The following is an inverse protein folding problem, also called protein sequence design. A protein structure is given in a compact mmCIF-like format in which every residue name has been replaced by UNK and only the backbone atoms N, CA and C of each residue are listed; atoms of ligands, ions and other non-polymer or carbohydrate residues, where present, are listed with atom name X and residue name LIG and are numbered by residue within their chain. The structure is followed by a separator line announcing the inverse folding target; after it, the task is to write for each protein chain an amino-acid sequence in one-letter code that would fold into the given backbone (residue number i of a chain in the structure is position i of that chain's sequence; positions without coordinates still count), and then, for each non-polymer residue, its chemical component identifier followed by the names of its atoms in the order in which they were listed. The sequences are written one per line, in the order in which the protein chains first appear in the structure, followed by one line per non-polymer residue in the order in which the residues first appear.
data_IF_042735718007
#
_entry.id   IF_042735718007
#
_cell.length_a   1.000
_cell.length_b   1.000
_cell.length_c   1.000
_cell.angle_alpha   90.00
_cell.angle_beta   90.00
_cell.angle_gamma   90.00
#
_symmetry.space_group_name_H-M   'P 1'
#
loop_
_entity.id
_entity.type
_entity.pdbx_description
1 polymer ?
#
# COMPACT_ATOMS: atom_id res chain seq x y z
N UNK A 1 -17.47 21.11 -17.01
CA UNK A 1 -18.44 19.81 -17.32
C UNK A 1 -18.68 19.13 -16.18
N UNK A 2 -19.41 19.02 -15.69
CA UNK A 2 -19.72 18.08 -14.23
C UNK A 2 -19.27 16.45 -15.01
N UNK A 3 -18.61 15.93 -13.71
CA UNK A 3 -17.81 14.77 -14.24
C UNK A 3 -18.13 13.75 -13.37
N UNK A 4 -19.01 12.74 -13.79
CA UNK A 4 -19.65 11.75 -12.93
C UNK A 4 -19.20 10.42 -12.20
N UNK A 5 -17.72 10.48 -12.52
CA UNK A 5 -16.84 9.75 -12.55
C UNK A 5 -16.50 8.19 -11.93
N UNK A 6 -17.26 7.67 -13.35
CA UNK A 6 -17.94 6.69 -13.70
C UNK A 6 -16.26 5.52 -13.82
N UNK A 7 -15.38 6.12 -14.71
CA UNK A 7 -14.19 5.19 -14.97
C UNK A 7 -12.79 5.74 -13.98
N UNK A 8 -12.29 5.26 -13.99
CA UNK A 8 -11.23 4.82 -13.15
C UNK A 8 -9.47 4.21 -13.63
N UNK A 9 -8.32 4.77 -13.20
CA UNK A 9 -6.99 4.36 -13.66
C UNK A 9 -6.34 4.46 -12.53
N UNK A 10 -5.84 3.46 -12.19
CA UNK A 10 -4.85 2.71 -11.02
C UNK A 10 -3.42 2.22 -11.70
N UNK A 11 -2.82 3.46 -10.95
CA UNK A 11 -1.44 2.90 -11.10
C UNK A 11 -0.84 1.98 -9.30
N UNK A 12 0.08 1.16 -9.27
CA UNK A 12 0.41 0.19 -8.10
C UNK A 12 1.58 0.33 -8.37
N UNK A 13 2.67 0.62 -7.70
CA UNK A 13 3.80 0.44 -7.42
C UNK A 13 4.02 -0.55 -6.27
N UNK A 14 4.83 -1.84 -6.52
CA UNK A 14 5.51 -2.73 -5.26
C UNK A 14 6.62 -2.58 -4.92
N UNK A 15 6.97 -1.87 -3.81
CA UNK A 15 8.02 -1.95 -2.96
C UNK A 15 8.56 -3.13 -2.18
N UNK A 16 9.59 -3.54 -2.13
CA UNK A 16 9.98 -4.74 -1.17
C UNK A 16 11.31 -3.84 -0.39
N UNK A 17 10.85 -4.59 0.62
CA UNK A 17 11.76 -3.11 2.08
C UNK A 17 12.77 -4.83 2.48
N UNK A 18 14.05 -4.31 2.52
CA UNK A 18 14.90 -4.56 3.40
C UNK A 18 15.54 -4.21 4.60
N UNK A 19 15.97 -5.01 5.62
CA UNK A 19 16.72 -3.57 6.95
C UNK A 19 18.12 -3.32 6.42
N UNK A 20 18.68 -4.42 5.50
CA UNK A 20 20.04 -3.42 4.69
C UNK A 20 20.21 -3.87 3.76
N UNK A 21 20.65 -2.38 2.77
CA UNK A 21 21.32 -2.77 1.60
C UNK A 21 21.37 -3.71 0.67
N UNK A 22 20.75 -4.20 0.42
CA UNK A 22 20.59 -5.77 -0.59
C UNK A 22 20.58 -6.97 0.18
N UNK A 23 19.89 -6.46 1.28
CA UNK A 23 19.52 -7.98 2.22
C UNK A 23 18.31 -8.95 1.87
N UNK A 24 18.26 -9.53 2.60
CA UNK A 24 16.63 -10.39 2.65
C UNK A 24 15.76 -8.99 2.66
N UNK A 25 14.54 -9.68 1.90
CA UNK A 25 13.60 -8.92 1.48
C UNK A 25 12.58 -9.50 3.14
N UNK A 26 12.29 -8.44 3.46
CA UNK A 26 11.68 -8.31 4.90
C UNK A 26 10.58 -8.25 4.90
N UNK A 27 10.10 -7.23 4.24
CA UNK A 27 8.31 -6.96 3.70
C UNK A 27 8.25 -6.64 2.08
N UNK A 28 6.61 -5.88 2.15
CA UNK A 28 6.57 -5.77 0.95
C UNK A 28 5.38 -4.28 0.94
N UNK A 29 5.61 -2.93 -0.18
CA UNK A 29 4.51 -2.56 0.10
C UNK A 29 4.24 -1.83 -1.07
N UNK A 30 2.66 -1.62 -1.21
CA UNK A 30 2.01 -0.99 -2.40
C UNK A 30 2.06 0.50 -2.18
N UNK A 31 2.49 0.68 -2.96
CA UNK A 31 2.02 2.50 -3.44
C UNK A 31 1.07 2.49 -4.45
N UNK A 32 0.06 2.94 -3.90
CA UNK A 32 -1.34 3.32 -4.59
C UNK A 32 -1.99 4.57 -5.36
N UNK A 33 -2.11 4.95 -6.46
CA UNK A 33 -2.76 5.86 -7.03
C UNK A 33 -4.11 5.68 -7.91
N UNK A 34 -5.02 6.45 -7.75
CA UNK A 34 -6.14 6.55 -8.58
C UNK A 34 -6.51 7.34 -8.86
N UNK A 35 -7.20 7.85 -9.77
CA UNK A 35 -7.46 9.06 -10.93
C UNK A 35 -8.83 8.66 -11.87
N UNK A 36 -9.90 9.76 -11.80
CA UNK A 36 -10.97 9.47 -13.21
C UNK A 36 -10.16 9.54 -14.19
N UNK A 37 -10.43 8.02 -15.09
CA UNK A 37 -9.35 8.22 -16.36
C UNK A 37 -10.16 9.21 -17.22
N UNK A 38 -11.31 9.51 -17.03
CA UNK A 38 -12.54 10.87 -18.15
C UNK A 38 -11.78 11.84 -17.31
N UNK A 39 -11.46 12.50 -16.81
CA UNK A 39 -11.34 13.66 -15.72
C UNK A 39 -10.02 14.26 -15.50
N UNK A 40 -9.58 13.42 -15.19
CA UNK A 40 -8.34 12.77 -14.66
C UNK A 40 -7.76 13.16 -13.38
N UNK A 41 -8.65 13.38 -12.57
CA UNK A 41 -8.88 14.01 -10.96
C UNK A 41 -8.77 13.06 -10.21
N UNK A 42 -7.59 13.04 -8.97
CA UNK A 42 -7.19 12.03 -8.60
C UNK A 42 -8.43 12.15 -7.29
N UNK A 43 -8.44 10.92 -7.08
CA UNK A 43 -8.76 10.40 -5.79
C UNK A 43 -8.67 10.85 -3.96
N UNK A 44 -9.21 11.07 -3.30
CA UNK A 44 -8.23 10.85 -2.11
C UNK A 44 -8.82 9.98 -1.42
N UNK A 45 -7.50 9.20 -0.67
CA UNK A 45 -7.82 8.27 0.17
C UNK A 45 -8.22 8.69 1.79
N UNK A 46 -9.56 8.00 2.16
CA UNK A 46 -10.17 8.76 3.54
C UNK A 46 -10.12 7.49 4.52
N UNK A 47 -9.98 8.09 6.08
CA UNK A 47 -10.21 7.49 7.11
C UNK A 47 -8.63 6.55 7.63
N UNK A 48 -7.31 7.36 6.77
CA UNK A 48 -6.07 7.00 6.91
C UNK A 48 -5.60 8.14 7.52
N UNK A 49 -4.15 7.58 8.20
CA UNK A 49 -3.60 8.93 8.67
C UNK A 49 -2.74 9.23 7.69
N UNK A 50 -1.77 10.30 7.53
CA UNK A 50 -1.25 10.96 7.14
C UNK A 50 0.14 10.32 7.44
N UNK A 51 1.11 9.95 6.30
CA UNK A 51 2.57 9.88 6.88
C UNK A 51 2.95 8.37 6.06
N UNK A 52 4.24 7.70 6.70
CA UNK A 52 5.16 6.58 6.62
C UNK A 52 4.56 5.41 7.77
N UNK A 53 4.33 4.38 7.65
CA UNK A 53 4.64 3.36 8.73
C UNK A 53 4.39 1.91 8.30
N UNK A 54 5.29 0.95 8.95
CA UNK A 54 5.99 -0.51 8.32
C UNK A 54 5.02 -1.22 8.20
N UNK A 55 4.14 -1.03 9.12
CA UNK A 55 3.25 -2.11 9.67
C UNK A 55 1.71 -1.46 9.36
N UNK A 56 1.35 -0.42 9.12
CA UNK A 56 -0.23 -0.18 9.15
C UNK A 56 -0.21 0.92 7.74
N UNK A 57 -1.28 0.97 7.26
CA UNK A 57 -1.82 1.82 6.15
C UNK A 57 -1.30 3.26 6.42
N UNK A 58 -0.89 3.92 5.06
CA UNK A 58 -0.66 5.66 5.57
C UNK A 58 -0.97 6.21 4.27
N UNK A 59 -1.23 7.35 4.12
CA UNK A 59 -1.45 8.16 2.94
C UNK A 59 -0.49 9.45 2.96
N UNK A 60 -0.26 9.69 1.66
CA UNK A 60 0.28 10.77 1.46
C UNK A 60 -0.29 12.24 2.17
N UNK A 61 0.30 13.13 2.30
CA UNK A 61 0.02 14.44 3.18
C UNK A 61 -0.93 15.06 2.65
N UNK A 62 -1.15 15.15 0.74
CA UNK A 62 -2.20 15.40 0.37
C UNK A 62 -3.96 14.16 -0.18
N UNK A 63 -3.59 13.53 0.36
CA UNK A 63 -4.41 12.48 0.58
C UNK A 63 -4.58 11.40 -0.94
N UNK A 64 -3.22 11.71 -1.79
CA UNK A 64 -3.75 10.72 -2.88
C UNK A 64 -2.80 9.74 -3.75
N UNK A 65 -2.08 9.67 -2.68
CA UNK A 65 -1.31 8.07 -2.95
C UNK A 65 -1.25 7.42 -1.30
N UNK A 66 -1.78 5.86 -1.69
CA UNK A 66 -1.92 5.11 -0.11
C UNK A 66 -0.76 4.37 0.01
N UNK A 67 -0.07 4.09 0.76
CA UNK A 67 1.14 3.35 1.74
C UNK A 67 0.34 2.46 2.28
N UNK A 68 0.08 0.67 1.49
CA UNK A 68 -0.03 -0.30 2.19
C UNK A 68 0.67 -1.25 2.43
N UNK A 69 1.29 -1.49 3.72
CA UNK A 69 1.75 -2.80 3.79
C UNK A 69 1.31 -4.41 3.26
N UNK A 70 1.79 -4.78 2.54
CA UNK A 70 1.23 -6.36 2.27
C UNK A 70 2.21 -7.67 2.01
N UNK A 71 1.39 -8.86 1.77
CA UNK A 71 2.25 -9.34 2.00
C UNK A 71 1.87 -10.58 0.96
N UNK A 72 2.63 -11.78 0.28
CA UNK A 72 2.28 -13.12 -0.63
C UNK A 72 1.05 -13.65 0.40
N UNK A 73 0.17 -14.08 -0.73
CA UNK A 73 -1.47 -14.83 0.50
C UNK A 73 -0.37 -16.37 0.86
N UNK A 74 0.80 -16.69 1.03
CA UNK A 74 0.97 -18.25 1.05
C UNK A 74 0.43 -19.14 2.33
N UNK A 75 -0.04 -18.05 3.61
CA UNK A 75 -1.20 -19.20 4.51
C UNK A 75 -2.63 -18.89 4.05
N UNK A 76 -3.30 -19.86 4.54
CA UNK A 76 -4.74 -19.84 4.34
C UNK A 76 -5.53 -19.10 4.94
N UNK A 77 -5.21 -18.78 6.42
CA UNK A 77 -5.98 -17.89 7.32
C UNK A 77 -4.96 -16.73 7.60
N UNK A 78 -5.83 -15.69 7.16
CA UNK A 78 -5.55 -14.15 7.32
C UNK A 78 -6.27 -13.62 9.01
N UNK A 79 -5.30 -13.36 10.09
CA UNK A 79 -6.04 -12.57 10.85
C UNK A 79 -7.16 -11.90 10.74
N UNK A 80 -7.83 -11.97 11.94
CA UNK A 80 -9.33 -10.83 12.17
C UNK A 80 -8.68 -9.37 11.88
N UNK A 81 -7.72 -8.88 12.09
CA UNK A 81 -6.75 -8.18 11.37
C UNK A 81 -5.42 -8.40 10.25
N UNK A 82 -5.39 -7.10 9.15
CA UNK A 82 -4.16 -7.71 8.63
C UNK A 82 -3.40 -6.98 8.90
N UNK A 83 -2.38 -7.51 10.07
CA UNK A 83 -1.20 -7.04 10.69
C UNK A 83 -0.06 -7.75 9.94
N UNK A 84 1.12 -6.77 9.56
CA UNK A 84 2.29 -7.25 8.89
C UNK A 84 2.85 -8.14 9.65
N UNK A 85 3.04 -9.27 9.75
CA UNK A 85 4.05 -9.76 10.45
C UNK A 85 5.32 -10.56 9.95
N UNK A 86 6.58 -9.76 10.41
CA UNK A 86 7.81 -9.98 9.80
C UNK A 86 7.74 -12.02 9.78
N UNK A 87 8.66 -12.21 8.57
CA UNK A 87 8.42 -13.79 8.88
C UNK A 87 9.85 -14.26 10.02
N UNK A 88 9.66 -15.13 10.36
CA UNK A 88 10.83 -14.97 11.64
C UNK A 88 12.54 -15.62 10.92
N UNK A 89 13.34 -14.33 11.19
CA UNK A 89 14.50 -14.27 10.83
C UNK A 89 14.70 -16.19 11.33
N UNK A 90 15.51 -16.85 9.90
CA UNK A 90 15.76 -18.07 10.00
C UNK A 90 17.31 -18.42 10.71
N UNK A 91 17.06 -18.44 12.03
CA UNK A 91 18.47 -18.59 12.92
C UNK A 91 19.53 -19.51 11.92
N UNK A 92 20.57 -19.02 11.57
CA UNK A 92 21.94 -19.69 10.96
C UNK A 92 22.35 -20.61 12.09
#
# INVERSE_FOLDING_TARGET
MACEHKNFHCAAHIGRLSDEEGGPITGYVADLKIECADCGLPFRFVGLNAGNHHSEPRVSIDGIELRAPIEPAEHEKFAPRAEYTPRPSAKH
#
